data_IF_637864199500
#
_entry.id   IF_637864199500
#
_cell.length_a   1.000
_cell.length_b   1.000
_cell.length_c   1.000
_cell.angle_alpha   90.00
_cell.angle_beta   90.00
_cell.angle_gamma   90.00
#
_symmetry.space_group_name_H-M   'P 1'
#
loop_
_entity.id
_entity.type
_entity.pdbx_description
1 polymer ?
#
# COMPACT_ATOMS: atom_id res chain seq x y z
N UNK A 1 20.50 16.94 -8.32
CA UNK A 1 21.10 16.12 -8.97
C UNK A 1 22.69 15.65 -8.60
N UNK A 2 23.67 16.62 -7.84
CA UNK A 2 25.03 15.70 -7.60
C UNK A 2 25.18 15.01 -6.97
N UNK A 3 24.07 14.56 -6.02
CA UNK A 3 24.67 13.80 -4.99
C UNK A 3 23.70 12.08 -6.10
N UNK A 4 22.27 12.09 -6.60
CA UNK A 4 22.41 11.24 -7.81
C UNK A 4 23.18 10.79 -8.76
N UNK A 5 24.30 11.72 -9.57
CA UNK A 5 25.09 11.74 -10.49
C UNK A 5 26.33 10.60 -9.64
N UNK A 6 26.57 11.09 -8.49
CA UNK A 6 27.69 9.97 -7.29
C UNK A 6 27.11 8.54 -7.44
N UNK A 7 25.63 8.05 -7.38
CA UNK A 7 25.08 7.08 -7.19
C UNK A 7 25.02 6.41 -8.42
N UNK A 8 24.96 6.79 -9.73
CA UNK A 8 25.03 6.33 -11.10
C UNK A 8 26.57 6.46 -11.50
N UNK A 9 27.31 7.22 -10.76
CA UNK A 9 29.05 6.69 -11.37
C UNK A 9 29.33 5.34 -10.27
N UNK A 10 28.40 4.63 -9.48
CA UNK A 10 29.29 3.59 -8.43
C UNK A 10 28.58 2.71 -8.84
N UNK A 11 27.33 2.55 -9.45
CA UNK A 11 26.72 1.69 -9.94
C UNK A 11 27.75 0.15 -10.88
N UNK A 12 27.03 -0.60 -10.56
CA UNK A 12 27.98 -1.78 -10.93
C UNK A 12 26.99 -3.35 -11.03
N UNK A 13 27.09 -4.06 -12.13
CA UNK A 13 25.81 -5.05 -12.09
C UNK A 13 25.48 -5.96 -10.91
N UNK A 14 25.90 -6.07 -10.04
CA UNK A 14 25.85 -7.36 -9.03
C UNK A 14 24.78 -5.85 -7.72
N UNK A 15 25.33 -4.58 -7.66
CA UNK A 15 24.62 -3.98 -7.00
C UNK A 15 23.36 -3.30 -7.54
N UNK A 16 23.23 -3.08 -8.69
CA UNK A 16 22.10 -2.93 -9.72
C UNK A 16 21.08 -4.41 -9.49
N UNK A 17 21.36 -5.30 -9.49
CA UNK A 17 20.30 -6.62 -9.13
C UNK A 17 19.73 -6.46 -7.82
N UNK A 18 20.46 -6.34 -7.15
CA UNK A 18 20.28 -5.83 -5.65
C UNK A 18 19.40 -5.06 -4.96
N UNK A 19 19.69 -3.80 -6.01
CA UNK A 19 18.67 -2.68 -5.52
C UNK A 19 17.60 -2.93 -5.97
N UNK A 20 17.25 -3.58 -7.31
CA UNK A 20 16.32 -3.96 -7.97
C UNK A 20 15.33 -4.81 -6.89
N UNK A 21 16.21 -5.73 -6.54
CA UNK A 21 15.52 -6.70 -5.62
C UNK A 21 14.97 -6.14 -4.41
N UNK A 22 15.72 -5.11 -3.52
CA UNK A 22 15.37 -4.36 -2.58
C UNK A 22 14.08 -3.38 -2.71
N UNK A 23 13.98 -2.84 -3.97
CA UNK A 23 13.20 -1.83 -4.11
C UNK A 23 11.53 -2.63 -4.44
N UNK A 24 11.46 -3.72 -4.90
CA UNK A 24 10.36 -4.83 -4.28
C UNK A 24 9.32 -4.72 -3.18
N UNK A 25 9.92 -4.63 -2.00
CA UNK A 25 9.81 -4.31 -0.81
C UNK A 25 9.06 -2.76 -0.68
N UNK A 26 8.94 -2.15 -1.69
CA UNK A 26 7.70 -0.67 -1.64
C UNK A 26 7.47 -1.44 -2.57
N UNK A 27 6.87 -2.29 -3.14
CA UNK A 27 5.51 -2.51 -4.19
C UNK A 27 4.12 -2.71 -3.00
N UNK A 28 3.03 -1.55 -3.97
CA UNK A 28 1.48 -1.66 -3.24
C UNK A 28 1.63 -3.65 -3.05
N UNK A 29 1.63 -4.42 -4.10
CA UNK A 29 2.07 -6.10 -3.34
C UNK A 29 2.14 -6.87 -2.15
N UNK A 30 3.16 -6.03 -2.10
CA UNK A 30 4.02 -6.46 -1.13
C UNK A 30 3.47 -6.06 0.49
N UNK A 31 2.75 -4.67 0.44
CA UNK A 31 2.03 -3.69 1.43
C UNK A 31 0.77 -4.76 1.56
N UNK A 32 0.23 -4.67 0.26
CA UNK A 32 -1.14 -5.37 0.76
C UNK A 32 -0.80 -6.93 1.22
N UNK A 33 -0.02 -7.76 1.25
CA UNK A 33 0.15 -9.04 1.32
C UNK A 33 0.84 -9.69 2.55
N UNK A 34 1.64 -8.43 3.08
CA UNK A 34 1.62 -8.05 4.72
C UNK A 34 0.69 -7.78 5.50
N UNK A 35 0.17 -7.06 5.02
CA UNK A 35 -1.16 -6.14 5.97
C UNK A 35 -2.49 -7.74 5.96
N UNK A 36 -2.22 -8.70 4.67
CA UNK A 36 -3.33 -9.53 5.35
C UNK A 36 -2.41 -10.41 5.89
N UNK A 37 -1.72 -10.87 5.89
CA UNK A 37 -1.14 -11.90 6.76
C UNK A 37 -1.05 -11.26 7.89
N UNK A 38 -0.81 -9.89 8.32
CA UNK A 38 -1.30 -9.72 9.68
C UNK A 38 -3.01 -9.15 10.03
N UNK A 39 -3.47 -9.40 9.28
CA UNK A 39 -5.30 -9.50 9.58
C UNK A 39 -5.73 -10.59 9.72
N UNK A 40 -4.99 -11.54 8.64
CA UNK A 40 -5.47 -12.93 8.89
C UNK A 40 -4.92 -13.97 9.85
N UNK A 41 -3.80 -14.00 9.98
CA UNK A 41 -2.53 -14.95 10.95
C UNK A 41 -2.05 -14.60 11.93
N UNK A 42 -1.58 -13.29 12.11
CA UNK A 42 -1.33 -12.12 13.08
C UNK A 42 -2.04 -11.67 14.67
N UNK A 43 -2.25 -10.63 14.27
CA UNK A 43 -3.30 -9.71 15.06
C UNK A 43 -4.23 -8.59 14.22
N UNK A 44 -5.65 -8.98 14.15
CA UNK A 44 -5.92 -8.22 13.03
C UNK A 44 -6.33 -6.46 13.30
N UNK A 45 -6.10 -6.23 14.58
CA UNK A 45 -6.13 -4.77 14.48
C UNK A 45 -4.66 -4.09 14.58
N UNK A 46 -3.61 -5.39 14.31
CA UNK A 46 -2.58 -4.77 13.20
C UNK A 46 -2.33 -4.50 12.14
N UNK A 47 -3.47 -5.78 11.68
CA UNK A 47 -3.89 -5.45 10.45
C UNK A 47 -4.30 -4.17 10.08
N UNK A 48 -5.16 -4.12 10.65
CA UNK A 48 -6.45 -2.05 10.39
C UNK A 48 -5.02 -1.25 10.64
N UNK A 49 -4.09 -1.25 11.69
CA UNK A 49 -3.15 -0.46 11.85
C UNK A 49 -1.96 -0.22 10.28
N UNK A 50 -1.48 -1.34 10.04
CA UNK A 50 -0.93 -1.33 8.75
C UNK A 50 -1.43 -0.80 7.33
N UNK A 51 -2.65 -1.07 7.24
CA UNK A 51 -3.75 -0.93 6.50
C UNK A 51 -4.05 0.64 6.58
N UNK A 52 -3.76 1.15 7.60
CA UNK A 52 -4.55 2.51 7.73
C UNK A 52 -3.65 3.73 7.56
N UNK A 53 -1.91 3.18 8.34
CA UNK A 53 -1.06 3.84 7.81
C UNK A 53 -0.76 3.73 6.11
N UNK A 54 -0.98 2.70 5.74
CA UNK A 54 -0.83 2.94 4.40
C UNK A 54 -2.04 2.96 3.54
N UNK A 55 -2.75 3.52 3.69
CA UNK A 55 -3.92 3.65 2.69
C UNK A 55 -4.02 5.11 2.71
N UNK A 56 -3.68 6.07 4.28
CA UNK A 56 -3.83 7.35 4.53
C UNK A 56 -2.05 7.87 3.91
N UNK A 57 -1.09 7.63 4.08
CA UNK A 57 -0.03 7.55 2.89
C UNK A 57 -0.55 7.21 1.55
N UNK A 58 -0.90 6.44 1.17
CA UNK A 58 -0.76 6.43 -0.34
C UNK A 58 -1.58 7.45 -0.83
N UNK A 59 -3.09 7.90 -0.10
CA UNK A 59 -4.37 9.35 -0.24
C UNK A 59 -3.34 10.17 -0.70
N UNK A 60 -2.71 10.75 0.89
CA UNK A 60 -1.56 11.57 0.96
C UNK A 60 -0.66 11.53 -0.27
N UNK A 61 0.11 10.51 -0.64
CA UNK A 61 1.11 10.46 -1.98
C UNK A 61 0.64 10.49 -2.75
N UNK A 62 -0.67 10.24 -3.84
CA UNK A 62 -1.05 10.60 -4.65
C UNK A 62 -1.62 12.34 -4.90
N UNK A 63 -2.29 12.52 -3.72
CA UNK A 63 -2.47 13.85 -3.67
C UNK A 63 -1.63 15.25 -4.15
N UNK A 64 -0.79 15.11 -3.37
CA UNK A 64 1.14 15.46 -3.49
C UNK A 64 1.50 15.51 -4.56
N UNK A 65 1.41 14.18 -5.39
CA UNK A 65 1.52 14.35 -6.90
C UNK A 65 1.30 14.82 -7.55
N UNK A 66 0.23 14.76 -7.72
CA UNK A 66 -0.91 15.82 -8.79
C UNK A 66 -0.91 17.12 -8.09
N UNK A 67 -0.82 17.78 -6.75
CA UNK A 67 -0.86 18.96 -6.44
C UNK A 67 0.66 19.73 -7.15
N UNK A 68 1.92 18.54 -6.49
CA UNK A 68 3.71 19.55 -7.10
C UNK A 68 3.65 19.27 -7.97
N UNK A 69 3.11 18.15 -8.68
CA UNK A 69 3.43 17.90 -10.11
C UNK A 69 5.37 17.29 -10.73
N UNK A 70 5.90 17.29 -9.64
CA UNK A 70 7.44 17.66 -9.75
C UNK A 70 7.91 16.14 -11.11
N UNK A 71 8.64 16.18 -11.86
CA UNK A 71 9.11 15.56 -12.65
C UNK A 71 9.96 14.68 -12.15
N UNK A 72 10.34 13.51 -12.87
CA UNK A 72 11.22 12.68 -12.21
C UNK A 72 13.00 13.30 -12.87
N UNK A 73 13.76 12.59 -11.77
CA UNK A 73 15.32 13.00 -12.21
C UNK A 73 15.42 12.83 -13.95
N UNK A 74 15.28 11.86 -14.83
CA UNK A 74 15.23 11.46 -15.91
C UNK A 74 14.81 12.63 -16.75
N UNK A 75 13.34 13.34 -16.48
CA UNK A 75 12.65 14.44 -17.50
C UNK A 75 13.56 15.47 -17.01
N UNK A 76 13.99 15.99 -15.55
CA UNK A 76 14.75 17.17 -15.76
C UNK A 76 16.12 17.13 -16.12
N UNK A 77 16.74 16.24 -15.92
CA UNK A 77 18.49 16.06 -16.40
C UNK A 77 17.96 14.71 -17.50
N UNK A 78 17.75 15.13 -18.96
CA UNK A 78 17.91 13.92 -20.28
C UNK A 78 19.41 13.31 -20.41
N UNK A 79 20.54 13.57 -19.31
CA UNK A 79 21.71 12.93 -19.60
C UNK A 79 21.97 12.29 -18.67
N UNK A 80 20.94 12.31 -17.46
CA UNK A 80 20.57 11.00 -16.51
C UNK A 80 20.38 9.61 -16.54
N UNK A 81 21.36 8.87 -16.24
CA UNK A 81 20.92 7.16 -16.78
C UNK A 81 20.45 7.02 -15.41
N UNK A 82 19.24 5.77 -15.67
CA UNK A 82 18.06 5.10 -14.68
C UNK A 82 18.38 3.66 -14.54
N UNK A 83 18.18 2.76 -13.92
CA UNK A 83 17.82 1.42 -14.28
C UNK A 83 16.74 1.22 -14.94
N UNK A 84 16.61 0.68 -16.49
CA UNK A 84 15.45 0.32 -17.03
C UNK A 84 14.03 -0.05 -16.51
N UNK A 85 14.66 -1.26 -16.25
CA UNK A 85 13.64 -2.19 -15.70
C UNK A 85 13.18 -1.44 -14.34
N UNK A 86 13.28 -0.62 -13.57
CA UNK A 86 12.48 -0.07 -13.20
C UNK A 86 11.99 1.20 -13.28
N UNK A 87 11.78 1.95 -14.45
CA UNK A 87 10.67 2.68 -15.67
C UNK A 87 9.59 2.50 -15.11
N UNK A 88 8.71 1.19 -15.52
CA UNK A 88 7.74 0.32 -15.71
C UNK A 88 7.05 0.92 -14.57
N UNK A 89 7.83 0.24 -13.13
CA UNK A 89 7.63 0.47 -11.87
C UNK A 89 7.36 1.89 -11.10
N UNK A 90 7.48 3.45 -12.01
CA UNK A 90 8.26 4.46 -11.51
C UNK A 90 6.71 5.66 -11.99
N UNK A 91 5.86 4.68 -12.12
CA UNK A 91 4.78 5.96 -12.92
C UNK A 91 4.04 6.65 -11.93
N UNK A 92 3.63 7.82 -12.30
CA UNK A 92 3.03 9.42 -11.53
C UNK A 92 4.30 10.12 -11.73
N UNK A 93 3.80 11.13 -11.09
CA UNK A 93 5.05 12.23 -10.75
C UNK A 93 6.00 12.19 -9.56
N UNK A 94 7.14 12.62 -9.30
CA UNK A 94 8.10 12.07 -8.83
C UNK A 94 8.18 12.04 -7.52
N UNK A 95 7.32 13.50 -6.59
CA UNK A 95 7.52 13.86 -5.37
C UNK A 95 5.73 12.90 -5.02
N UNK A 96 5.99 12.90 -3.53
CA UNK A 96 6.65 11.75 -2.79
C UNK A 96 7.06 10.73 -3.59
N UNK A 97 7.91 9.89 -2.94
CA UNK A 97 8.02 8.67 -3.49
C UNK A 97 7.14 7.86 -2.70
N UNK A 98 6.53 6.94 -3.59
CA UNK A 98 5.12 5.75 -3.55
C UNK A 98 6.01 4.61 -2.81
N UNK A 99 6.88 4.16 -3.10
CA UNK A 99 7.35 2.92 -2.56
C UNK A 99 8.76 3.39 -1.38
N UNK A 100 8.80 4.36 -1.05
CA UNK A 100 9.38 4.87 -0.12
C UNK A 100 8.47 5.23 1.34
N UNK A 101 7.21 5.42 0.96
CA UNK A 101 6.07 5.74 1.86
C UNK A 101 5.46 4.15 2.16
N UNK A 102 5.30 3.38 1.44
CA UNK A 102 4.72 2.42 1.46
C UNK A 102 5.66 1.42 2.15
N UNK A 103 6.97 0.84 1.73
CA UNK A 103 7.83 0.47 2.62
C UNK A 103 8.15 0.70 4.27
N UNK A 104 8.26 2.01 4.21
CA UNK A 104 8.55 3.17 5.54
C UNK A 104 7.45 2.45 6.43
N UNK A 105 5.73 2.99 5.87
CA UNK A 105 4.95 2.94 6.37
C UNK A 105 4.12 1.24 6.62
N UNK A 106 4.80 0.43 6.31
CA UNK A 106 4.79 -1.12 6.62
C UNK A 106 5.25 -1.41 7.38
N UNK A 107 6.58 -1.34 6.98
CA UNK A 107 7.73 -2.30 7.99
C UNK A 107 8.06 -1.43 8.81
N UNK A 108 8.35 -0.03 8.82
CA UNK A 108 8.11 1.09 9.98
C UNK A 108 7.43 0.36 11.17
N UNK A 109 5.87 0.42 10.61
CA UNK A 109 4.78 -0.19 11.69
C UNK A 109 5.04 -1.39 12.46
N UNK A 110 5.41 -2.44 11.74
CA UNK A 110 5.49 -3.81 12.01
C UNK A 110 7.32 -3.43 12.89
N UNK A 111 8.12 -2.95 13.10
CA UNK A 111 9.12 -2.68 13.72
C UNK A 111 8.89 -2.02 14.96
N UNK A 112 7.84 -1.26 15.07
CA UNK A 112 7.73 -0.28 16.21
C UNK A 112 6.69 -0.85 17.27
N UNK A 113 5.95 -2.33 16.35
CA UNK A 113 5.10 -3.47 17.40
C UNK A 113 5.40 -4.55 17.25
N UNK A 114 6.43 -4.98 16.88
CA UNK A 114 6.89 -6.68 17.29
C UNK A 114 7.56 -6.46 18.48
N UNK A 115 7.48 -7.74 18.96
CA UNK A 115 7.97 -7.67 20.39
C UNK A 115 9.54 -8.65 20.09
N UNK A 116 9.50 -9.29 19.09
CA UNK A 116 10.57 -10.08 18.14
C UNK A 116 11.65 -8.94 17.47
N UNK A 117 13.05 -9.13 18.36
CA UNK A 117 14.49 -8.16 17.54
C UNK A 117 14.66 -8.36 16.34
N UNK A 118 14.46 -9.34 15.74
CA UNK A 118 14.74 -9.84 14.59
C UNK A 118 13.94 -9.45 13.86
N UNK A 119 12.86 -9.69 13.67
CA UNK A 119 11.42 -8.68 12.84
C UNK A 119 12.08 -7.69 12.65
N UNK A 120 12.27 -7.02 14.58
CA UNK A 120 12.06 -5.71 14.10
C UNK A 120 13.59 -5.12 13.28
N UNK A 121 14.85 -6.05 13.40
CA UNK A 121 15.91 -5.31 12.62
C UNK A 121 15.76 -5.92 11.03
N UNK A 122 15.50 -6.71 11.11
CA UNK A 122 15.23 -7.00 9.24
C UNK A 122 13.59 -5.88 8.80
N UNK A 123 13.06 -5.27 9.91
CA UNK A 123 11.95 -4.09 9.27
C UNK A 123 12.73 -2.89 9.15
N UNK A 124 13.70 -2.64 10.33
CA UNK A 124 14.31 -1.52 10.11
C UNK A 124 15.18 -1.67 8.88
N UNK A 125 15.76 -2.81 8.52
CA UNK A 125 16.62 -2.32 7.52
C UNK A 125 16.13 -2.15 6.09
N UNK A 126 14.48 -2.81 5.90
CA UNK A 126 13.75 -2.75 4.56
C UNK A 126 13.41 -1.40 4.90
N UNK A 127 12.95 -0.25 5.39
CA UNK A 127 13.12 1.11 5.88
C UNK A 127 14.04 1.59 5.44
N UNK A 128 15.42 1.41 5.02
CA UNK A 128 16.43 2.25 5.21
C UNK A 128 16.70 1.81 3.98
N UNK A 129 16.76 0.55 3.66
CA UNK A 129 17.22 -0.41 2.06
C UNK A 129 16.08 0.52 0.92
N UNK A 130 15.00 0.62 1.42
CA UNK A 130 14.01 0.89 0.05
C UNK A 130 14.17 2.23 -0.72
N UNK A 131 14.03 3.26 1.04
CA UNK A 131 14.47 4.68 0.68
C UNK A 131 15.34 4.93 -0.64
N UNK A 132 16.56 4.37 0.19
CA UNK A 132 18.19 4.29 -0.44
C UNK A 132 17.85 3.92 -2.03
N UNK A 133 17.49 2.42 -1.89
CA UNK A 133 17.27 1.99 -3.93
C UNK A 133 16.73 2.79 -4.56
N UNK A 134 15.53 3.75 -4.03
CA UNK A 134 15.09 4.81 -5.37
C UNK A 134 16.00 5.28 -5.51
N UNK A 135 16.53 5.82 -5.04
CA UNK A 135 17.45 6.77 -5.03
C UNK A 135 19.00 6.51 -6.01
N UNK A 136 19.44 5.57 -5.90
CA UNK A 136 20.25 4.31 -6.36
C UNK A 136 20.06 4.22 -7.87
N UNK A 137 18.51 3.64 -7.94
CA UNK A 137 18.10 3.32 -9.44
C UNK A 137 17.52 4.60 -10.09
N UNK A 138 18.05 5.79 -9.44
CA UNK A 138 17.60 6.92 -10.06
C UNK A 138 16.09 7.05 -10.55
N UNK A 139 15.14 6.38 -9.61
CA UNK A 139 13.62 7.31 -10.09
C UNK A 139 13.51 8.12 -8.97
N UNK A 140 13.69 8.45 -8.37
CA UNK A 140 13.74 9.57 -7.22
C UNK A 140 14.65 10.38 -6.26
N UNK A 141 14.37 11.56 -6.16
CA UNK A 141 15.31 12.45 -5.37
C UNK A 141 15.32 12.04 -3.94
N UNK A 142 16.62 13.15 -3.04
CA UNK A 142 16.75 12.94 -1.81
C UNK A 142 15.70 13.44 -1.25
N UNK A 143 14.71 14.54 -1.72
CA UNK A 143 13.83 15.05 -0.98
C UNK A 143 12.33 14.47 -1.45
N UNK A 144 11.96 13.40 -2.23
CA UNK A 144 11.01 12.53 -2.80
C UNK A 144 10.67 11.78 -1.74
N UNK A 145 12.29 11.20 -1.49
CA UNK A 145 12.84 9.98 -0.20
C UNK A 145 12.21 10.69 1.45
N UNK A 146 12.85 11.72 1.59
CA UNK A 146 12.76 12.40 2.70
C UNK A 146 11.37 12.60 3.50
N UNK A 147 10.47 13.37 2.37
CA UNK A 147 9.48 13.81 2.70
C UNK A 147 8.35 12.66 3.12
N UNK A 148 8.72 11.31 2.08
CA UNK A 148 7.31 10.11 1.72
C UNK A 148 7.62 9.05 3.22
N UNK A 149 9.37 9.08 3.84
CA UNK A 149 9.96 8.60 4.91
C UNK A 149 9.02 9.77 6.14
N UNK A 150 9.32 11.01 6.01
CA UNK A 150 8.89 11.61 7.18
C UNK A 150 7.23 11.42 7.49
N UNK A 151 6.72 11.51 6.32
CA UNK A 151 4.90 11.39 6.24
C UNK A 151 4.45 10.01 6.62
N UNK A 152 5.28 8.81 6.27
CA UNK A 152 5.39 7.72 6.65
C UNK A 152 5.53 7.73 8.34
N UNK A 153 6.77 8.05 9.01
CA UNK A 153 6.79 8.24 10.57
C UNK A 153 5.84 8.43 11.24
N UNK A 154 5.49 10.18 10.80
CA UNK A 154 4.51 10.90 11.67
C UNK A 154 2.71 9.86 11.39
N UNK A 155 2.87 8.72 10.46
CA UNK A 155 1.64 8.20 10.39
C UNK A 155 1.37 7.21 11.26
N UNK A 156 2.50 6.57 11.54
CA UNK A 156 3.06 5.33 12.36
C UNK A 156 2.42 5.73 13.94
N UNK A 157 3.11 6.99 14.07
CA UNK A 157 3.57 7.14 15.31
C UNK A 157 1.39 7.72 16.18
N UNK A 158 1.49 8.75 14.97
CA UNK A 158 -0.04 9.21 15.13
C UNK A 158 -1.16 8.26 15.19
N UNK A 159 -1.49 6.70 14.53
CA UNK A 159 -2.28 5.97 14.02
C UNK A 159 -2.26 5.00 15.20
N UNK A 160 -0.90 4.98 15.65
CA UNK A 160 -0.86 3.84 16.72
C UNK A 160 -1.90 3.73 18.07
N UNK A 161 -1.88 4.81 18.68
CA UNK A 161 -3.04 5.05 20.08
C UNK A 161 -4.37 5.44 19.60
N UNK A 162 -4.56 5.15 18.33
CA UNK A 162 -5.84 5.10 17.76
C UNK A 162 -6.21 3.97 17.46
N UNK A 163 -5.50 3.02 16.78
CA UNK A 163 -5.90 1.93 16.48
C UNK A 163 -5.83 1.13 17.50
N UNK A 164 -4.44 0.82 17.59
CA UNK A 164 -3.84 -0.14 18.83
C UNK A 164 -3.99 0.14 20.31
N UNK A 165 -4.41 1.27 20.86
CA UNK A 165 -4.86 2.08 22.19
C UNK A 165 -6.39 0.90 22.11
N UNK A 166 -7.04 1.78 21.43
CA UNK A 166 -8.93 2.11 22.06
C UNK A 166 -9.27 2.03 20.20
N UNK A 167 -8.97 0.91 19.59
CA UNK A 167 -9.36 0.74 18.41
C UNK A 167 -11.51 0.70 18.02
N UNK A 168 -12.14 -0.26 19.30
CA UNK A 168 -13.40 -0.24 19.10
C UNK A 168 -14.30 1.99 19.27
N UNK A 169 -13.52 2.18 19.83
CA UNK A 169 -13.81 3.43 19.71
C UNK A 169 -13.55 4.48 19.23
N UNK A 170 -12.58 4.25 18.26
CA UNK A 170 -11.70 5.61 17.49
C UNK A 170 -11.75 5.07 16.03
N UNK A 171 -12.14 3.68 15.57
CA UNK A 171 -11.55 2.88 14.29
C UNK A 171 -13.22 3.44 13.52
N UNK A 172 -14.21 3.56 13.33
CA UNK A 172 -15.39 4.36 13.07
C UNK A 172 -15.14 5.18 12.51
N UNK A 173 -14.46 6.41 12.94
CA UNK A 173 -13.99 7.47 12.93
C UNK A 173 -13.17 8.04 12.61
N UNK A 174 -11.81 6.73 12.37
CA UNK A 174 -10.71 7.11 11.63
C UNK A 174 -11.31 6.88 9.97
N UNK A 175 -12.24 5.47 9.91
CA UNK A 175 -12.61 4.95 8.67
C UNK A 175 -13.24 5.85 7.84
N UNK A 176 -14.36 6.74 8.66
CA UNK A 176 -15.30 7.82 8.04
C UNK A 176 -13.94 9.28 7.68
N UNK A 177 -13.36 9.27 8.27
CA UNK A 177 -12.13 10.61 7.78
C UNK A 177 -11.44 9.45 6.69
N UNK A 178 -10.70 8.65 6.54
CA UNK A 178 -9.97 8.10 5.25
C UNK A 178 -10.96 8.05 4.52
N UNK A 179 -12.66 7.75 4.43
CA UNK A 179 -13.82 7.41 3.32
C UNK A 179 -13.13 8.75 2.74
N UNK A 180 -13.42 9.95 3.89
CA UNK A 180 -14.08 11.29 3.62
C UNK A 180 -12.66 11.84 2.69
N UNK A 181 -11.18 11.22 2.94
CA UNK A 181 -10.36 11.72 2.64
C UNK A 181 -10.40 11.05 0.73
N UNK A 182 -10.78 10.00 0.60
CA UNK A 182 -10.47 9.78 -0.62
C UNK A 182 -11.93 9.71 -1.58
N UNK A 183 -12.97 10.56 -0.94
CA UNK A 183 -13.78 11.31 -1.70
C UNK A 183 -13.27 12.59 -2.02
N UNK A 184 -12.87 13.08 -1.40
CA UNK A 184 -11.94 14.55 -1.61
C UNK A 184 -10.89 14.44 -2.46
N UNK A 185 -9.67 13.50 -2.63
CA UNK A 185 -9.18 12.99 -3.72
C UNK A 185 -9.92 12.77 -4.71
N UNK A 186 -11.07 11.79 -4.91
CA UNK A 186 -11.51 11.66 -6.17
C UNK A 186 -12.25 13.01 -6.68
N UNK A 187 -12.66 13.89 -5.58
CA UNK A 187 -13.71 15.10 -6.57
C UNK A 187 -12.46 16.27 -6.60
N UNK A 188 -11.23 16.07 -5.85
CA UNK A 188 -9.91 16.85 -6.33
C UNK A 188 -9.70 16.23 -8.09
N UNK A 189 -9.18 15.18 -8.09
CA UNK A 189 -9.05 14.48 -9.86
C UNK A 189 -10.15 14.88 -10.73
N UNK A 190 -11.64 15.03 -10.45
CA UNK A 190 -12.52 14.96 -11.60
C UNK A 190 -13.05 16.41 -11.73
N UNK A 191 -12.65 17.15 -11.07
CA UNK A 191 -13.10 18.48 -10.70
C UNK A 191 -11.98 19.77 -10.86
N UNK A 192 -11.07 19.24 -10.90
CA UNK A 192 -10.11 20.49 -10.46
C UNK A 192 -9.72 20.68 -12.12
N UNK A 193 -9.55 21.83 -12.34
CA UNK A 193 -8.83 22.38 -13.85
C UNK A 193 -7.80 22.97 -13.81
N UNK A 194 -7.19 21.16 -13.91
CA UNK A 194 -5.63 20.95 -14.56
C UNK A 194 -5.31 21.73 -15.45
N UNK A 195 -4.16 21.70 -15.62
CA UNK A 195 -3.68 22.87 -16.79
C UNK A 195 -3.29 22.33 -17.83
N UNK A 196 -3.63 22.64 -19.34
CA UNK A 196 -3.53 21.62 -20.65
C UNK A 196 -2.31 21.10 -20.63
N UNK A 197 -1.09 21.74 -19.83
CA UNK A 197 0.12 20.78 -20.39
C UNK A 197 0.20 19.81 -19.38
N UNK A 198 -1.01 19.39 -18.84
CA UNK A 198 -0.73 18.25 -17.76
C UNK A 198 0.33 17.21 -18.54
N UNK A 199 0.87 16.34 -17.74
CA UNK A 199 0.65 14.78 -18.50
C UNK A 199 -0.29 13.78 -18.20
N UNK A 200 -0.96 13.59 -19.24
CA UNK A 200 -2.26 12.85 -19.06
C UNK A 200 -1.78 11.25 -18.81
N UNK A 201 -1.10 10.87 -19.04
CA UNK A 201 -0.37 9.77 -18.43
C UNK A 201 -0.05 9.62 -16.49
N UNK A 202 0.32 10.87 -16.41
CA UNK A 202 0.35 10.86 -14.86
C UNK A 202 -0.91 11.03 -14.62
N UNK A 203 -1.49 12.07 -14.57
CA UNK A 203 -3.16 12.24 -14.49
C UNK A 203 -4.40 11.13 -14.38
N UNK A 204 -4.36 9.77 -15.69
CA UNK A 204 -4.89 8.93 -15.52
C UNK A 204 -4.47 8.20 -14.55
N UNK A 205 -3.42 8.05 -14.23
CA UNK A 205 -2.69 7.33 -13.11
C UNK A 205 -3.33 7.80 -11.58
N UNK A 206 -3.29 9.33 -11.73
CA UNK A 206 -3.49 9.25 -10.35
C UNK A 206 -5.97 9.30 -10.33
N UNK A 207 -6.40 9.47 -11.43
CA UNK A 207 -7.79 8.98 -11.48
C UNK A 207 -8.21 7.75 -11.14
N UNK A 208 -7.13 6.82 -11.65
CA UNK A 208 -7.47 5.39 -11.43
C UNK A 208 -7.00 4.98 -10.00
N UNK A 209 -5.93 5.72 -9.32
CA UNK A 209 -5.53 5.68 -7.99
C UNK A 209 -6.72 5.86 -7.01
N UNK A 210 -7.27 7.33 -7.37
CA UNK A 210 -8.63 7.81 -6.80
C UNK A 210 -9.47 6.94 -6.82
N UNK A 211 -10.49 6.19 -7.67
CA UNK A 211 -11.00 5.34 -7.64
C UNK A 211 -10.97 4.41 -6.97
N UNK A 212 -9.60 3.31 -6.95
CA UNK A 212 -9.03 2.58 -6.51
C UNK A 212 -9.20 2.97 -5.49
N UNK A 213 -8.73 3.57 -4.39
CA UNK A 213 -8.77 4.36 -3.08
C UNK A 213 -10.00 4.08 -2.45
N UNK A 214 -11.06 5.41 -2.92
CA UNK A 214 -12.16 5.25 -2.82
C UNK A 214 -13.26 3.22 -2.63
N UNK A 215 -12.59 2.81 -3.32
CA UNK A 215 -13.48 1.30 -3.17
C UNK A 215 -12.97 1.03 -2.29
N UNK A 216 -11.49 0.74 -2.05
CA UNK A 216 -10.98 -0.40 -1.30
C UNK A 216 -11.39 0.70 0.23
N UNK A 217 -11.55 1.48 0.33
CA UNK A 217 -11.48 2.40 2.02
C UNK A 217 -13.34 1.44 2.04
N UNK A 218 -14.28 2.53 1.00
CA UNK A 218 -15.51 1.60 1.21
C UNK A 218 -15.69 0.53 1.80
N UNK A 219 -14.94 -0.46 0.86
CA UNK A 219 -14.43 -1.75 0.93
C UNK A 219 -14.44 -2.66 2.90
N UNK A 220 -13.11 -1.54 3.36
CA UNK A 220 -12.83 -1.58 4.43
C UNK A 220 -13.22 -1.50 5.19
N UNK A 221 -14.42 -0.04 5.46
CA UNK A 221 -15.35 0.12 6.15
C UNK A 221 -16.28 -0.83 6.86
N UNK A 222 -17.02 -1.12 5.67
CA UNK A 222 -17.96 -2.74 4.99
C UNK A 222 -17.42 -3.30 6.27
N UNK A 223 -16.38 -3.98 6.16
CA UNK A 223 -15.83 -5.27 6.78
C UNK A 223 -15.10 -5.06 7.52
N UNK A 224 -14.82 -3.63 8.29
CA UNK A 224 -15.07 -3.32 10.16
C UNK A 224 -16.01 -3.49 10.71
N UNK A 225 -17.42 -3.06 9.96
CA UNK A 225 -18.97 -2.97 10.84
C UNK A 225 -19.14 -4.45 10.42
N UNK A 226 -18.82 -5.26 9.99
CA UNK A 226 -19.25 -6.46 9.61
C UNK A 226 -18.60 -7.72 10.87
N UNK A 227 -17.53 -7.32 10.76
CA UNK A 227 -16.29 -7.87 11.58
C UNK A 227 -16.88 -7.85 13.14
N UNK A 228 -16.91 -6.51 13.57
CA UNK A 228 -17.34 -5.94 15.08
C UNK A 228 -19.03 -5.98 15.39
N UNK A 229 -20.09 -6.44 14.12
CA UNK A 229 -20.78 -6.87 14.74
C UNK A 229 -21.50 -8.16 14.05
N UNK A 230 -20.83 -9.25 13.38
CA UNK A 230 -21.51 -10.43 13.13
C UNK A 230 -20.33 -11.42 13.33
N UNK A 231 -19.09 -11.26 12.27
CA UNK A 231 -17.89 -12.10 12.01
C UNK A 231 -17.19 -12.46 13.03
N UNK A 232 -16.67 -11.58 13.74
CA UNK A 232 -15.88 -11.81 14.83
C UNK A 232 -14.89 -13.10 14.73
N UNK A 233 -14.03 -13.03 13.72
CA UNK A 233 -13.10 -13.97 12.83
C UNK A 233 -11.83 -14.25 14.30
N UNK A 234 -11.37 -15.50 14.17
CA UNK A 234 -10.11 -15.33 15.03
C UNK A 234 -9.17 -15.85 14.20
N UNK A 235 -8.00 -14.99 14.54
CA UNK A 235 -6.91 -15.69 13.46
C UNK A 235 -5.87 -16.89 13.85
N UNK A 236 -6.72 -17.33 15.43
CA UNK A 236 -5.37 -18.70 15.13
C UNK A 236 -6.11 -19.81 14.50
N UNK A 237 -4.93 -20.31 14.32
CA UNK A 237 -4.75 -21.70 14.18
C UNK A 237 -3.43 -22.02 13.94
N UNK A 238 -2.92 -23.58 13.62
CA UNK A 238 -1.63 -24.14 13.42
C UNK A 238 -0.81 -23.69 12.63
N UNK A 239 0.55 -23.77 12.40
CA UNK A 239 1.57 -22.82 11.82
C UNK A 239 1.21 -23.25 10.10
N UNK A 240 0.78 -24.79 10.00
CA UNK A 240 0.88 -24.36 8.44
C UNK A 240 -0.46 -24.60 8.12
N UNK A 241 -1.41 -24.83 8.72
CA UNK A 241 -3.14 -23.60 8.27
C UNK A 241 -2.77 -22.94 8.05
N UNK A 242 -2.05 -22.14 8.93
CA UNK A 242 -2.05 -20.18 8.41
C UNK A 242 -1.71 -20.22 7.11
N UNK A 243 -0.60 -21.12 6.77
CA UNK A 243 0.41 -20.68 5.08
C UNK A 243 -0.78 -21.13 4.02
N UNK A 244 -1.51 -22.42 4.39
CA UNK A 244 -2.71 -22.54 3.45
C UNK A 244 -3.48 -21.59 3.52
N UNK A 245 -3.92 -20.98 4.56
CA UNK A 245 -5.10 -19.59 4.94
C UNK A 245 -4.78 -18.82 4.08
N UNK A 246 -3.36 -17.99 3.98
CA UNK A 246 -2.61 -17.46 3.10
C UNK A 246 -2.60 -17.73 1.64
N UNK A 247 -1.92 -18.90 1.66
CA UNK A 247 -2.31 -19.16 0.13
C UNK A 247 -3.57 -19.05 -0.72
N UNK A 248 -4.33 -19.59 -0.28
CA UNK A 248 -6.07 -19.63 -0.99
C UNK A 248 -6.55 -18.30 -0.44
N UNK A 249 -6.01 -17.61 0.69
CA UNK A 249 -6.62 -16.66 0.53
C UNK A 249 -6.08 -15.59 -0.42
N UNK A 250 -4.86 -15.23 -0.92
CA UNK A 250 -4.74 -14.65 -1.74
C UNK A 250 -4.79 -15.09 -2.61
N UNK A 251 -4.76 -15.86 -3.29
CA UNK A 251 -5.20 -16.90 -4.77
C UNK A 251 -6.95 -16.00 -5.27
N UNK A 252 -7.82 -16.50 -4.13
CA UNK A 252 -9.04 -16.04 -4.07
C UNK A 252 -9.09 -14.25 -4.77
N UNK A 253 -8.32 -13.01 -3.72
CA UNK A 253 -8.22 -11.76 -4.17
C UNK A 253 -7.97 -12.28 -5.73
N UNK A 254 -7.01 -12.90 -5.58
CA UNK A 254 -6.11 -12.31 -7.22
C UNK A 254 -6.95 -13.21 -8.33
N UNK A 255 -7.66 -14.14 -7.78
CA UNK A 255 -8.88 -14.52 -9.18
C UNK A 255 -9.92 -13.33 -8.79
N UNK A 256 -10.29 -12.74 -7.59
CA UNK A 256 -11.71 -11.38 -7.94
C UNK A 256 -10.97 -10.27 -8.49
N UNK A 257 -9.91 -10.27 -8.46
CA UNK A 257 -8.74 -8.94 -9.25
C UNK A 257 -9.10 -9.03 -10.35
N UNK A 258 -8.18 -10.15 -11.30
CA UNK A 258 -8.79 -10.57 -12.28
C UNK A 258 -9.64 -10.84 -13.30
N UNK A 259 -10.34 -12.22 -12.95
CA UNK A 259 -11.53 -12.41 -13.05
C UNK A 259 -13.00 -11.33 -13.42
N UNK A 260 -12.54 -10.19 -12.22
CA UNK A 260 -13.74 -9.20 -12.42
C UNK A 260 -13.28 -8.19 -12.93
N UNK A 261 -12.48 -8.08 -13.75
CA UNK A 261 -12.24 -6.70 -14.41
C UNK A 261 -13.06 -6.44 -15.47
N UNK A 262 -12.50 -7.49 -16.75
CA UNK A 262 -13.55 -7.24 -17.59
C UNK A 262 -15.39 -7.29 -17.20
N UNK A 263 -16.20 -7.87 -16.31
CA UNK A 263 -17.45 -7.96 -16.51
C UNK A 263 -17.48 -6.21 -16.07
N UNK A 264 -17.17 -6.38 -14.65
CA UNK A 264 -17.42 -4.84 -14.21
C UNK A 264 -16.70 -4.17 -15.19
N UNK A 265 -15.49 -3.42 -15.75
CA UNK A 265 -15.81 -2.69 -16.75
C UNK A 265 -16.60 -2.49 -17.94
N UNK A 266 -17.50 -3.44 -18.01
CA UNK A 266 -18.11 -3.45 -19.17
C UNK A 266 -19.76 -2.91 -18.75
N UNK A 267 -20.03 -3.23 -17.48
CA UNK A 267 -21.08 -2.69 -16.87
C UNK A 267 -21.07 -1.47 -16.20
N UNK A 268 -19.78 -1.05 -15.31
CA UNK A 268 -20.08 0.41 -14.90
C UNK A 268 -18.60 1.26 -15.76
N UNK A 269 -18.01 0.85 -16.68
CA UNK A 269 -16.69 1.69 -17.35
C UNK A 269 -15.63 1.54 -16.40
N UNK A 270 -14.29 1.91 -17.24
CA UNK A 270 -12.92 1.88 -16.66
C UNK A 270 -13.21 2.30 -15.24
N UNK A 271 -13.40 3.37 -15.13
CA UNK A 271 -13.18 4.06 -13.75
C UNK A 271 -14.10 3.67 -12.12
N UNK A 272 -15.30 3.55 -12.61
CA UNK A 272 -16.40 3.28 -11.50
C UNK A 272 -15.94 1.94 -11.44
N UNK A 273 -15.69 1.14 -12.42
CA UNK A 273 -15.46 -0.40 -12.36
C UNK A 273 -14.20 -0.87 -11.82
N UNK A 274 -13.39 0.21 -11.78
CA UNK A 274 -12.64 0.20 -10.50
C UNK A 274 -12.62 0.33 -9.53
N UNK A 275 -13.72 0.84 -9.26
CA UNK A 275 -13.79 1.13 -7.40
C UNK A 275 -15.24 -0.09 -6.97
N UNK A 276 -15.53 -0.48 -7.61
CA UNK A 276 -16.79 -1.57 -7.82
C UNK A 276 -15.39 -2.62 -7.39
N UNK A 277 -14.63 -2.71 -8.60
CA UNK A 277 -13.81 -4.38 -7.95
C UNK A 277 -12.87 -3.93 -6.98
N UNK A 278 -12.27 -2.96 -6.48
CA UNK A 278 -11.51 -2.57 -5.50
C UNK A 278 -12.46 -2.97 -3.95
N UNK A 279 -13.18 -2.83 -3.94
CA UNK A 279 -14.81 -2.81 -3.18
C UNK A 279 -14.90 -3.95 -2.47
N UNK A 280 -15.04 -4.79 -3.84
CA UNK A 280 -15.61 -6.43 -3.96
C UNK A 280 -14.20 -7.32 -3.41
N UNK A 281 -12.88 -7.04 -3.92
CA UNK A 281 -11.95 -7.23 -3.37
C UNK A 281 -12.06 -7.30 -1.98
N UNK A 282 -11.86 -5.93 -1.45
CA UNK A 282 -11.87 -6.16 -0.08
C UNK A 282 -12.48 -6.62 1.36
N UNK A 283 -14.20 -6.71 0.00
CA UNK A 283 -15.25 -7.68 0.68
C UNK A 283 -14.73 -9.43 1.08
N UNK A 284 -14.53 -9.74 -0.05
CA UNK A 284 -13.48 -10.92 -0.26
C UNK A 284 -12.33 -11.17 1.14
N UNK A 285 -11.84 -10.39 0.67
CA UNK A 285 -10.78 -10.87 1.81
C UNK A 285 -10.99 -10.52 3.30
N UNK A 286 -11.88 -9.85 3.57
CA UNK A 286 -12.25 -9.15 4.89
C UNK A 286 -13.20 -9.74 5.77
N UNK A 287 -14.46 -10.42 4.84
CA UNK A 287 -15.57 -10.86 4.86
C UNK A 287 -15.70 -12.55 4.63
N UNK A 288 -15.70 -12.62 3.24
CA UNK A 288 -15.84 -13.89 2.26
C UNK A 288 -14.79 -14.90 2.84
N UNK A 289 -13.28 -14.63 2.66
CA UNK A 289 -12.98 -15.04 3.17
C UNK A 289 -12.08 -15.82 4.60
N UNK A 290 -12.43 -14.62 5.15
CA UNK A 290 -12.65 -15.04 6.92
C UNK A 290 -13.73 -15.72 7.64
N UNK A 291 -14.85 -16.21 6.63
CA UNK A 291 -16.04 -17.26 6.79
C UNK A 291 -15.04 -18.24 6.76
N UNK A 292 -14.38 -18.49 6.39
CA UNK A 292 -13.70 -20.00 6.55
C UNK A 292 -12.48 -20.20 7.57
N UNK A 293 -12.86 -19.14 8.51
CA UNK A 293 -11.47 -18.98 9.51
C UNK A 293 -11.62 -19.99 10.43
N UNK A 294 -13.11 -20.25 10.57
CA UNK A 294 -13.66 -21.51 11.93
C UNK A 294 -13.18 -22.78 11.72
N UNK A 295 -13.03 -23.13 9.97
CA UNK A 295 -11.86 -24.50 9.65
C UNK A 295 -10.96 -24.39 9.98
N UNK A 296 -10.13 -23.44 9.66
CA UNK A 296 -8.99 -23.60 9.19
C UNK A 296 -8.49 -23.69 11.27
N UNK A 297 -9.26 -22.85 11.83
CA UNK A 297 -8.87 -23.09 13.22
C UNK A 297 -8.88 -24.63 14.23
N UNK A 298 -9.86 -25.16 13.53
CA UNK A 298 -10.26 -26.95 13.97
C UNK A 298 -8.76 -27.59 12.82
N UNK A 299 -8.40 -27.26 12.38
CA UNK A 299 -7.12 -27.81 11.99
C UNK A 299 -6.04 -27.89 12.44
N UNK A 300 -5.44 -29.67 12.73
CA UNK A 300 -4.19 -29.78 13.90
C UNK A 300 -4.85 -29.99 15.62
N UNK A 301 -6.00 -29.55 15.67
CA UNK A 301 -6.69 -30.23 17.10
C UNK A 301 -7.06 -31.18 16.79
N UNK A 302 -5.75 -32.08 17.68
CA UNK A 302 -6.94 -33.43 18.00
C UNK A 302 -7.52 -33.35 19.31
N UNK A 303 -8.55 -33.38 19.07
CA UNK A 303 -9.92 -33.71 20.03
C UNK A 303 -9.59 -34.67 20.91
#
# INVERSE_FOLDING_TARGET
MGFLRFLESIRMPWLDEFMLLITQFGDETVFLVTALVLFWCVDKYRGYYVLSVGFIGTLLNQFMKLFFRIPRPWVLDPEFTILEQAREGAGGYSFPSGHTQSSVGTFGAIAYTTKNRWIRIAAIAVTILVPFSRMYIGVHTPADVLVAAAMAVALIFLLKPVVLGNCKKYMPALLAVMTAMAIGFLLYVELFPFPENIDEHNLASGIKNAYTLLGALLGLLVVYIADEKWLHFSVKAVWWAQILKVAFGVGAVLVVKSGLKAPINALFGTSAGTAVRYFLIVIVAGIVWPLTFRWFGKLGNKE
#
